data_IF_088364206961
#
_entry.id   IF_088364206961
#
_cell.length_a   1.000
_cell.length_b   1.000
_cell.length_c   1.000
_cell.angle_alpha   90.00
_cell.angle_beta   90.00
_cell.angle_gamma   90.00
#
_symmetry.space_group_name_H-M   'P 1'
#
loop_
_entity.id
_entity.type
_entity.pdbx_description
1 polymer ?
#
# COMPACT_ATOMS: atom_id res chain seq x y z
N UNK A 1 25.82 10.14 -6.80
CA UNK A 1 24.85 8.88 -7.34
C UNK A 1 24.15 9.19 -8.72
N UNK A 2 23.09 9.35 -9.14
CA UNK A 2 22.45 10.43 -10.08
C UNK A 2 23.23 10.58 -11.44
N UNK A 3 24.09 11.68 -10.92
CA UNK A 3 25.47 12.16 -12.00
C UNK A 3 26.02 11.02 -12.57
N UNK A 4 26.53 10.58 -11.68
CA UNK A 4 27.47 9.28 -11.48
C UNK A 4 27.36 8.48 -13.27
N UNK A 5 25.59 8.04 -12.54
CA UNK A 5 25.22 6.88 -13.25
C UNK A 5 25.23 7.74 -14.65
N UNK A 6 24.33 8.52 -14.98
CA UNK A 6 23.73 9.34 -15.87
C UNK A 6 25.34 9.56 -16.49
N UNK A 7 26.45 9.93 -16.18
CA UNK A 7 28.12 9.78 -16.84
C UNK A 7 28.30 8.47 -16.94
N UNK A 8 28.27 7.50 -16.53
CA UNK A 8 28.82 6.36 -16.63
C UNK A 8 27.63 5.65 -18.06
N UNK A 9 26.38 6.21 -18.27
CA UNK A 9 25.49 5.86 -19.12
C UNK A 9 26.30 6.57 -20.36
N UNK A 10 26.42 7.69 -20.17
CA UNK A 10 27.13 8.84 -21.40
C UNK A 10 28.15 8.23 -21.94
N UNK A 11 29.31 7.88 -21.04
CA UNK A 11 30.46 7.38 -21.32
C UNK A 11 30.62 6.23 -22.06
N UNK A 12 29.70 5.29 -21.94
CA UNK A 12 29.39 4.04 -22.41
C UNK A 12 28.34 4.14 -23.77
N UNK A 13 27.81 4.62 -23.92
CA UNK A 13 26.81 5.10 -25.00
C UNK A 13 27.16 5.83 -26.36
N UNK A 14 28.13 6.60 -25.96
CA UNK A 14 28.26 7.89 -27.04
C UNK A 14 27.35 8.45 -27.13
N UNK A 15 26.56 9.17 -26.36
CA UNK A 15 25.84 9.76 -26.62
C UNK A 15 25.81 11.30 -25.70
N UNK A 16 25.88 12.46 -26.76
CA UNK A 16 25.92 13.87 -25.76
C UNK A 16 24.84 13.85 -24.92
N UNK A 17 24.94 14.48 -23.55
CA UNK A 17 23.57 14.47 -22.78
C UNK A 17 22.91 15.74 -23.10
N UNK A 18 23.16 16.67 -24.12
CA UNK A 18 22.36 18.10 -24.41
C UNK A 18 21.35 18.02 -25.80
N UNK A 19 20.53 16.88 -25.85
CA UNK A 19 19.67 17.07 -26.36
C UNK A 19 18.93 16.75 -25.60
N UNK A 20 17.90 17.60 -25.10
CA UNK A 20 16.58 17.72 -24.13
C UNK A 20 15.10 17.20 -25.23
N UNK A 21 14.77 15.69 -24.96
CA UNK A 21 13.39 15.64 -25.48
C UNK A 21 11.81 16.34 -24.61
N UNK A 22 11.49 17.45 -25.23
CA UNK A 22 10.22 18.34 -24.83
C UNK A 22 9.02 17.58 -24.18
N UNK A 23 9.04 17.43 -23.01
CA UNK A 23 7.64 16.43 -22.74
C UNK A 23 6.41 17.28 -22.40
N UNK A 24 5.82 17.53 -23.43
CA UNK A 24 4.20 18.22 -23.69
C UNK A 24 2.93 17.19 -23.31
N UNK A 25 1.90 17.59 -22.96
CA UNK A 25 0.85 17.48 -22.75
C UNK A 25 -0.04 16.81 -22.02
N UNK A 26 -0.71 17.34 -21.44
CA UNK A 26 -1.80 17.18 -20.15
C UNK A 26 -2.96 16.11 -21.32
N UNK A 27 -3.27 14.82 -20.40
CA UNK A 27 -4.50 14.26 -20.84
C UNK A 27 -5.30 14.41 -18.86
N UNK A 28 -6.55 14.86 -19.26
CA UNK A 28 -7.29 14.81 -18.61
C UNK A 28 -8.17 13.01 -17.88
N UNK A 29 -8.07 12.45 -17.19
CA UNK A 29 -8.28 11.14 -17.16
C UNK A 29 -9.92 10.61 -16.87
N UNK A 30 -9.70 9.49 -18.09
CA UNK A 30 -11.39 9.45 -17.79
C UNK A 30 -11.19 7.94 -17.43
N UNK A 31 -11.94 7.48 -16.14
CA UNK A 31 -11.87 6.81 -14.96
C UNK A 31 -11.73 4.89 -15.52
N UNK A 32 -10.97 4.92 -16.57
CA UNK A 32 -10.24 3.72 -16.94
C UNK A 32 -9.42 2.49 -16.11
N UNK A 33 -10.04 3.20 -15.05
CA UNK A 33 -8.66 1.75 -14.43
C UNK A 33 -9.54 0.59 -13.97
N UNK A 34 -8.64 -0.87 -14.33
CA UNK A 34 -9.17 -1.94 -14.51
C UNK A 34 -8.42 -2.88 -13.66
N UNK A 35 -9.39 -3.86 -12.56
CA UNK A 35 -8.55 -4.53 -11.92
C UNK A 35 -7.29 -5.57 -11.99
N UNK A 36 -6.31 -5.69 -11.35
CA UNK A 36 -5.58 -7.32 -12.29
C UNK A 36 -6.71 -8.18 -12.58
N UNK A 37 -5.96 -8.96 -13.74
CA UNK A 37 -6.63 -9.71 -14.33
C UNK A 37 -7.17 -11.53 -13.03
N UNK A 38 -6.24 -11.61 -12.35
CA UNK A 38 -6.30 -12.46 -11.71
C UNK A 38 -7.15 -12.51 -10.15
N UNK A 39 -7.08 -11.13 -9.93
CA UNK A 39 -7.95 -11.07 -8.91
C UNK A 39 -9.26 -10.30 -9.04
N UNK A 40 -9.91 -9.40 -9.99
CA UNK A 40 -10.84 -9.25 -10.69
C UNK A 40 -11.85 -10.64 -10.97
N UNK A 41 -11.44 -12.00 -10.55
CA UNK A 41 -12.37 -12.85 -10.58
C UNK A 41 -12.54 -13.15 -9.72
N UNK A 42 -11.88 -13.12 -8.08
CA UNK A 42 -12.11 -13.20 -7.08
C UNK A 42 -13.59 -12.45 -6.24
N UNK A 43 -13.94 -13.35 -5.52
CA UNK A 43 -15.30 -13.02 -4.34
C UNK A 43 -15.08 -12.06 -3.52
N UNK A 44 -15.74 -10.92 -3.82
CA UNK A 44 -15.64 -9.33 -3.08
C UNK A 44 -16.55 -9.90 -1.03
N UNK A 45 -15.30 -9.75 -0.45
CA UNK A 45 -15.06 -9.77 0.75
C UNK A 45 -15.75 -8.82 1.83
N UNK A 46 -14.72 -7.21 1.47
CA UNK A 46 -15.60 -6.28 1.87
C UNK A 46 -16.42 -5.14 0.92
N UNK A 47 -17.69 -4.79 0.47
CA UNK A 47 -17.88 -4.15 -0.08
C UNK A 47 -18.27 -2.54 0.15
N UNK A 48 -18.14 -1.59 0.05
CA UNK A 48 -18.64 -0.31 0.74
C UNK A 48 -19.44 0.15 -0.92
N UNK A 49 -20.52 0.65 -0.65
CA UNK A 49 -20.99 1.76 -1.62
C UNK A 49 -21.76 2.93 -1.24
N UNK A 50 -20.97 3.90 -1.62
CA UNK A 50 -21.62 5.24 -1.28
C UNK A 50 -21.39 6.15 -0.24
N UNK A 51 -20.83 5.75 0.72
CA UNK A 51 -19.96 5.89 2.07
C UNK A 51 -19.67 6.96 2.39
N UNK A 52 -20.62 7.61 3.22
CA UNK A 52 -20.50 9.06 3.88
C UNK A 52 -20.49 8.93 4.86
N UNK A 53 -19.94 9.87 5.93
CA UNK A 53 -19.61 10.14 6.93
C UNK A 53 -19.40 11.25 7.82
N UNK A 54 -19.70 11.49 8.78
CA UNK A 54 -19.51 13.27 9.09
C UNK A 54 -19.06 12.77 10.82
N UNK A 55 -18.41 13.50 11.58
CA UNK A 55 -18.44 13.65 13.15
C UNK A 55 -19.43 14.63 13.96
N UNK A 56 -19.59 15.90 12.76
CA UNK A 56 -19.97 17.01 12.67
C UNK A 56 -21.49 17.50 12.97
N UNK A 57 -21.23 16.49 11.63
CA UNK A 57 -22.92 17.23 11.50
C UNK A 57 -24.11 16.47 12.59
N UNK A 58 -25.67 16.59 12.35
CA UNK A 58 -26.36 16.16 12.75
C UNK A 58 -27.18 15.48 11.35
N UNK A 59 -28.24 14.35 12.07
CA UNK A 59 -28.51 13.48 11.19
C UNK A 59 -29.53 14.77 10.04
N UNK A 60 -30.37 16.01 10.80
CA UNK A 60 -31.19 16.58 10.05
C UNK A 60 -30.14 17.52 8.92
N UNK A 61 -28.70 17.77 9.28
CA UNK A 61 -28.30 18.31 8.66
C UNK A 61 -27.60 17.58 7.43
N UNK A 62 -26.83 16.17 7.62
CA UNK A 62 -27.19 15.36 6.33
C UNK A 62 -28.26 14.85 5.66
N UNK A 63 -29.10 15.32 6.08
CA UNK A 63 -30.34 14.82 5.26
C UNK A 63 -30.74 16.53 4.05
N UNK A 64 -30.19 17.48 4.61
CA UNK A 64 -30.05 18.77 3.69
C UNK A 64 -29.05 18.65 3.20
N UNK A 65 -27.99 18.34 3.77
CA UNK A 65 -26.93 18.05 2.79
C UNK A 65 -27.12 17.17 1.26
N UNK A 66 -27.82 15.99 1.93
CA UNK A 66 -28.06 14.81 0.61
C UNK A 66 -29.14 15.49 -0.63
N UNK A 67 -29.72 16.52 -0.02
CA UNK A 67 -31.07 17.34 -0.95
C UNK A 67 -30.25 18.15 -1.70
N UNK A 68 -29.43 18.85 -1.57
CA UNK A 68 -28.64 19.71 -1.99
C UNK A 68 -27.77 18.74 -3.15
N UNK A 69 -27.18 17.96 -2.67
CA UNK A 69 -26.16 17.01 -3.38
C UNK A 69 -27.38 16.48 -5.15
N UNK A 70 -28.15 16.26 -4.68
CA UNK A 70 -29.36 15.14 -5.55
C UNK A 70 -29.77 16.13 -6.68
N UNK A 71 -30.16 17.83 -6.22
CA UNK A 71 -30.10 18.32 -7.42
C UNK A 71 -29.15 18.88 -8.05
N UNK A 72 -27.82 18.63 -7.70
CA UNK A 72 -26.78 18.98 -8.45
C UNK A 72 -26.25 18.28 -9.46
N UNK A 73 -25.60 18.83 -10.58
CA UNK A 73 -25.41 18.06 -11.54
C UNK A 73 -23.96 17.58 -11.64
N UNK A 74 -23.79 16.91 -12.21
CA UNK A 74 -22.04 15.73 -11.71
C UNK A 74 -21.31 17.14 -11.79
N UNK A 75 -21.09 18.05 -12.35
CA UNK A 75 -20.15 18.90 -12.07
C UNK A 75 -20.16 20.03 -10.86
N UNK A 76 -21.30 20.01 -10.40
CA UNK A 76 -22.01 20.29 -8.99
C UNK A 76 -21.85 19.74 -8.26
N UNK A 77 -21.79 18.33 -8.40
CA UNK A 77 -21.44 17.68 -7.33
C UNK A 77 -19.99 17.79 -6.55
N UNK A 78 -19.27 17.80 -7.41
CA UNK A 78 -17.50 18.20 -7.21
C UNK A 78 -17.40 19.60 -6.82
N UNK A 79 -18.25 20.25 -6.78
CA UNK A 79 -17.83 21.88 -6.51
C UNK A 79 -18.79 21.70 -5.55
N UNK A 80 -19.51 21.07 -4.88
CA UNK A 80 -20.53 21.14 -3.54
C UNK A 80 -19.71 20.31 -2.63
N UNK A 81 -18.61 19.42 -3.13
CA UNK A 81 -18.36 18.80 -2.17
C UNK A 81 -16.47 19.38 -1.86
N UNK A 82 -16.46 20.12 -2.82
CA UNK A 82 -15.06 21.23 -2.92
C UNK A 82 -14.05 21.11 -2.17
N UNK A 83 -12.93 21.33 -2.46
CA UNK A 83 -11.77 21.58 -1.49
C UNK A 83 -12.07 22.71 -0.24
N UNK A 84 -12.53 22.11 0.82
CA UNK A 84 -12.74 23.31 1.78
C UNK A 84 -12.24 22.45 2.68
N UNK A 85 -11.06 22.73 2.92
CA UNK A 85 -10.54 22.10 4.26
C UNK A 85 -11.25 22.70 5.61
N UNK A 86 -12.49 22.79 5.57
CA UNK A 86 -13.42 22.96 6.64
C UNK A 86 -14.72 22.18 6.50
N UNK A 87 -14.15 21.00 5.58
CA UNK A 87 -15.12 20.01 5.50
C UNK A 87 -15.84 19.43 6.34
N UNK A 88 -16.71 19.35 6.84
CA UNK A 88 -17.62 18.02 7.84
C UNK A 88 -17.59 17.16 7.56
N UNK A 89 -17.16 16.28 6.22
CA UNK A 89 -17.23 15.01 5.67
C UNK A 89 -15.41 14.65 6.36
N UNK A 90 -15.77 13.37 7.03
CA UNK A 90 -14.51 12.33 7.16
C UNK A 90 -14.71 11.73 5.63
N UNK A 91 -15.66 11.28 5.34
CA UNK A 91 -15.88 10.38 4.39
C UNK A 91 -16.60 10.60 3.49
N UNK A 92 -16.51 10.84 2.03
CA UNK A 92 -17.17 11.65 0.94
C UNK A 92 -17.62 10.13 0.14
N UNK A 93 -18.59 9.96 0.05
CA UNK A 93 -19.17 8.99 -1.20
C UNK A 93 -18.54 7.90 -1.55
N UNK A 94 -17.57 7.29 -0.68
CA UNK A 94 -16.62 6.52 -1.35
C UNK A 94 -17.36 5.13 -1.49
N UNK A 95 -17.22 4.53 -2.52
CA UNK A 95 -17.23 3.23 -3.03
C UNK A 95 -16.13 2.46 -3.40
N UNK A 96 -15.73 0.55 -2.53
CA UNK A 96 -14.79 0.11 -2.43
C UNK A 96 -14.90 -1.30 -2.49
N UNK A 97 -14.67 -1.91 -3.09
CA UNK A 97 -14.27 -3.50 -2.81
C UNK A 97 -13.20 -4.05 -2.81
N UNK A 98 -13.26 -4.62 -1.78
CA UNK A 98 -11.80 -5.42 -0.97
C UNK A 98 -12.32 -7.28 -1.63
N UNK A 99 -10.93 -7.61 -2.41
CA UNK A 99 -11.91 -9.14 -3.07
C UNK A 99 -11.08 -10.10 -1.93
N UNK A 100 -10.96 -10.93 -2.13
CA UNK A 100 -10.90 -12.46 -0.93
C UNK A 100 -9.35 -12.90 -1.67
N UNK A 101 -8.21 -13.07 -1.03
CA UNK A 101 -7.30 -13.26 -0.95
C UNK A 101 -6.35 -12.43 -1.61
N UNK A 102 -6.99 -10.85 -1.67
CA UNK A 102 -6.05 -9.77 -1.97
C UNK A 102 -5.08 -8.61 -1.28
N UNK A 103 -4.30 -8.54 -1.38
CA UNK A 103 -3.25 -7.37 -1.11
C UNK A 103 -3.46 -6.30 -1.01
N UNK A 104 -4.83 -5.35 0.00
CA UNK A 104 -4.76 -3.32 -0.66
C UNK A 104 -4.00 -2.59 -0.03
N UNK A 105 -3.33 -1.78 -0.97
CA UNK A 105 -3.00 -0.55 -0.12
C UNK A 105 -3.94 0.01 -0.06
N UNK A 106 -4.15 1.46 1.03
CA UNK A 106 -4.43 2.25 1.49
C UNK A 106 -3.87 3.51 1.25
N UNK A 107 -3.43 4.39 0.54
CA UNK A 107 -2.56 5.75 0.47
C UNK A 107 -3.42 7.04 0.96
N UNK A 108 -2.79 8.15 1.20
CA UNK A 108 -2.94 9.19 1.33
C UNK A 108 -2.81 10.30 2.33
N UNK A 109 -2.78 11.47 2.29
CA UNK A 109 -2.51 12.42 3.65
C UNK A 109 -2.90 11.54 5.40
N UNK A 110 -2.74 12.66 6.20
CA UNK A 110 -2.96 12.95 7.37
C UNK A 110 -4.16 13.47 7.29
N UNK A 111 -5.04 13.64 7.39
CA UNK A 111 -6.63 13.97 7.64
C UNK A 111 -7.29 13.41 5.82
N UNK A 112 -6.84 12.45 5.24
CA UNK A 112 -7.97 11.93 4.28
C UNK A 112 -9.00 10.92 4.39
N UNK A 113 -9.35 10.37 5.69
CA UNK A 113 -10.13 9.91 5.57
C UNK A 113 -9.73 8.13 6.17
N UNK A 114 -8.86 8.13 6.40
CA UNK A 114 -8.11 6.68 6.12
C UNK A 114 -8.56 5.94 6.99
N UNK A 115 -8.27 6.38 8.68
CA UNK A 115 -8.55 6.09 9.75
C UNK A 115 -10.16 5.82 10.16
N UNK A 116 -11.10 7.02 9.25
CA UNK A 116 -12.10 6.44 9.58
C UNK A 116 -12.74 5.49 8.48
N UNK A 117 -12.18 5.24 7.34
CA UNK A 117 -12.57 4.27 6.90
C UNK A 117 -12.19 3.06 7.29
N UNK A 118 -11.06 2.53 7.63
CA UNK A 118 -10.54 1.47 8.53
C UNK A 118 -11.66 0.65 9.58
N UNK A 119 -12.07 2.01 10.37
CA UNK A 119 -13.21 1.73 10.91
C UNK A 119 -14.56 1.19 10.86
N UNK A 120 -14.87 1.64 9.64
CA UNK A 120 -15.74 1.13 8.63
C UNK A 120 -15.60 -0.60 8.33
N UNK A 121 -14.46 -0.60 8.18
CA UNK A 121 -14.25 -2.01 7.38
C UNK A 121 -14.54 -3.34 8.66
N UNK A 122 -14.40 -3.18 9.77
CA UNK A 122 -14.46 -4.12 10.56
C UNK A 122 -15.47 -3.65 12.37
N UNK A 123 -16.77 -2.78 11.18
CA UNK A 123 -17.83 -2.40 12.07
C UNK A 123 -17.19 -1.69 13.05
N UNK A 124 -16.21 -0.89 13.68
CA UNK A 124 -16.87 -0.50 15.16
C UNK A 124 -17.30 0.95 14.75
N UNK A 125 -17.03 1.52 13.57
CA UNK A 125 -18.19 2.90 13.03
C UNK A 125 -19.03 2.34 12.24
N UNK A 126 -20.54 2.66 12.58
CA UNK A 126 -21.70 1.99 11.46
C UNK A 126 -21.69 3.19 10.13
N UNK A 127 -22.12 2.45 9.13
CA UNK A 127 -22.29 3.64 8.24
C UNK A 127 -23.55 4.64 8.28
N UNK A 128 -23.05 6.01 8.21
CA UNK A 128 -24.25 7.23 8.43
C UNK A 128 -24.97 7.53 7.35
N UNK A 129 -24.44 7.05 5.68
CA UNK A 129 -24.68 7.27 4.68
C UNK A 129 -24.36 6.37 3.91
N UNK A 130 -24.83 5.62 2.56
CA UNK A 130 -24.19 4.07 1.84
C UNK A 130 -24.54 3.15 2.65
N UNK A 131 -23.84 2.34 2.22
CA UNK A 131 -23.82 0.50 2.94
C UNK A 131 -22.24 0.10 3.27
N UNK A 132 -21.90 -0.66 4.23
CA UNK A 132 -21.09 -1.01 4.29
C UNK A 132 -21.39 -2.75 4.75
N UNK A 133 -20.93 -3.85 3.32
CA UNK A 133 -20.74 -5.21 3.69
C UNK A 133 -19.77 -5.81 3.76
N UNK A 134 -19.83 -6.55 5.11
CA UNK A 134 -18.32 -7.20 5.00
C UNK A 134 -18.73 -8.93 5.54
N UNK A 135 -17.66 -10.06 4.94
CA UNK A 135 -18.14 -11.36 4.59
C UNK A 135 -19.81 -11.75 4.23
N UNK A 136 -20.46 -11.42 3.84
CA UNK A 136 -21.81 -10.94 3.42
C UNK A 136 -23.02 -10.68 4.47
N UNK A 137 -22.05 -9.61 5.41
CA UNK A 137 -22.58 -9.33 6.45
C UNK A 137 -22.81 -7.85 6.76
N UNK A 138 -24.61 -6.77 6.47
CA UNK A 138 -24.54 -5.99 6.58
C UNK A 138 -24.13 -4.79 8.48
N UNK A 139 -22.88 -4.09 8.15
CA UNK A 139 -22.84 -3.43 8.75
C UNK A 139 -23.63 -2.42 9.70
N UNK A 140 -24.31 -2.05 8.93
CA UNK A 140 -25.35 -1.25 9.29
C UNK A 140 -26.09 -2.02 10.91
N UNK A 141 -26.50 -3.34 10.50
CA UNK A 141 -26.89 -3.91 11.76
C UNK A 141 -26.13 -4.27 12.82
N UNK A 142 -26.27 -4.01 14.01
CA UNK A 142 -25.32 -4.17 15.05
C UNK A 142 -25.38 -5.67 15.77
N UNK A 143 -25.94 -6.65 14.91
CA UNK A 143 -25.77 -8.21 15.17
C UNK A 143 -24.30 -8.19 14.32
N UNK A 144 -24.51 -8.01 12.90
CA UNK A 144 -24.04 -8.43 12.01
C UNK A 144 -22.46 -7.43 12.34
N UNK A 145 -22.78 -6.11 12.81
CA UNK A 145 -21.03 -5.95 13.05
C UNK A 145 -20.59 -6.41 14.38
N UNK A 146 -21.47 -6.71 14.73
CA UNK A 146 -20.51 -7.49 16.22
C UNK A 146 -19.86 -8.87 15.47
N UNK A 147 -20.59 -9.68 15.13
CA UNK A 147 -20.17 -10.79 14.28
C UNK A 147 -18.95 -10.99 13.10
N UNK A 148 -18.78 -9.78 12.50
CA UNK A 148 -17.75 -9.24 11.86
C UNK A 148 -16.23 -8.77 12.26
N UNK A 149 -16.28 -8.58 13.86
CA UNK A 149 -15.31 -8.10 14.34
C UNK A 149 -14.47 -9.33 14.71
N UNK A 150 -14.56 -10.28 14.54
CA UNK A 150 -14.28 -11.51 14.81
C UNK A 150 -13.18 -12.07 13.52
N UNK A 151 -13.98 -11.32 12.71
CA UNK A 151 -13.39 -12.39 11.00
C UNK A 151 -12.72 -11.26 10.70
N UNK A 152 -12.64 -9.11 10.85
CA UNK A 152 -12.29 -8.70 10.43
C UNK A 152 -11.19 -7.95 11.32
N UNK A 153 -10.27 -8.43 11.24
CA UNK A 153 -8.71 -8.33 12.37
C UNK A 153 -8.10 -6.98 12.05
N UNK A 154 -8.07 -6.22 13.34
CA UNK A 154 -7.71 -4.90 13.11
C UNK A 154 -6.62 -4.60 13.48
N UNK A 155 -5.22 -4.31 13.30
CA UNK A 155 -4.20 -4.18 13.67
C UNK A 155 -4.04 -2.29 13.98
N UNK A 156 -4.47 -1.38 14.99
CA UNK A 156 -3.58 -0.14 15.09
C UNK A 156 -2.33 -0.02 15.00
N UNK A 157 -2.67 1.31 14.94
CA UNK A 157 -0.96 2.08 14.76
C UNK A 157 -0.46 2.01 16.62
N UNK A 158 0.84 1.31 16.44
CA UNK A 158 1.55 1.16 17.84
C UNK A 158 0.91 -0.35 18.59
N UNK A 159 0.59 -1.02 17.91
CA UNK A 159 -0.37 -2.57 18.61
C UNK A 159 0.46 -3.09 20.11
N UNK A 160 1.51 -2.44 20.22
CA UNK A 160 2.55 -2.78 21.46
C UNK A 160 1.68 -1.85 22.73
N UNK A 161 0.92 -1.19 22.89
CA UNK A 161 0.16 0.13 23.41
C UNK A 161 -1.21 -0.59 23.63
N UNK A 162 -1.65 -1.68 23.04
CA UNK A 162 -2.97 -2.42 23.51
C UNK A 162 -2.56 -3.93 24.34
N UNK A 163 -1.28 -3.84 24.75
CA UNK A 163 -1.30 -5.17 25.93
C UNK A 163 -1.75 -4.57 27.16
N UNK A 164 -1.97 -5.67 28.17
CA UNK A 164 -3.14 -5.34 29.38
C UNK A 164 -2.99 -6.26 29.87
N UNK A 165 -2.71 -7.97 29.87
CA UNK A 165 -2.34 -8.86 30.72
C UNK A 165 -1.58 -8.97 31.58
N UNK A 166 -1.52 -9.65 32.33
CA UNK A 166 0.18 -10.13 33.40
C UNK A 166 0.76 -10.96 32.16
N UNK A 167 0.49 -11.57 31.48
CA UNK A 167 0.98 -12.83 30.78
C UNK A 167 0.98 -12.43 29.93
N UNK A 168 1.86 -12.82 28.42
CA UNK A 168 2.01 -13.19 26.94
C UNK A 168 0.69 -14.07 26.86
N UNK A 169 0.55 -15.15 27.55
CA UNK A 169 -0.48 -16.11 26.69
C UNK A 169 -1.86 -15.95 27.19
N UNK A 170 -1.55 -15.19 28.33
CA UNK A 170 -3.60 -14.39 28.79
C UNK A 170 -3.33 -13.34 27.90
N UNK A 171 -2.87 -12.74 26.87
CA UNK A 171 -2.77 -11.72 26.50
C UNK A 171 -2.91 -11.84 25.21
N UNK A 172 -2.37 -12.91 24.15
CA UNK A 172 -2.33 -13.59 22.92
C UNK A 172 -3.82 -14.44 23.38
N UNK A 173 -4.49 -15.10 23.68
CA UNK A 173 -5.72 -15.73 24.14
C UNK A 173 -6.79 -14.76 24.47
N UNK A 174 -6.56 -13.76 24.77
CA UNK A 174 -8.21 -13.08 25.48
C UNK A 174 -9.28 -12.66 24.23
N UNK A 175 -8.90 -12.86 22.80
CA UNK A 175 -9.66 -12.69 21.73
C UNK A 175 -10.33 -13.91 21.40
N UNK A 176 -9.56 -15.03 21.24
CA UNK A 176 -10.36 -16.22 21.31
C UNK A 176 -11.12 -16.88 22.31
N UNK A 177 -11.05 -16.77 23.83
CA UNK A 177 -11.93 -16.39 25.30
C UNK A 177 -12.82 -15.27 25.14
N UNK A 178 -12.71 -14.61 24.92
CA UNK A 178 -14.33 -13.98 24.15
C UNK A 178 -14.89 -14.33 23.13
N UNK A 179 -14.52 -14.95 22.14
CA UNK A 179 -15.24 -15.66 20.95
C UNK A 179 -16.25 -16.81 21.93
N UNK A 180 -15.63 -17.28 23.41
CA UNK A 180 -16.49 -18.24 23.83
C UNK A 180 -15.97 -19.86 23.21
N UNK A 181 -14.55 -19.68 22.84
CA UNK A 181 -14.07 -20.76 22.33
C UNK A 181 -13.57 -22.23 23.09
N UNK A 182 -13.60 -23.06 23.27
CA UNK A 182 -13.18 -24.05 24.36
C UNK A 182 -11.60 -24.37 24.61
N UNK A 183 -11.55 -23.95 25.80
CA UNK A 183 -10.14 -24.02 26.38
C UNK A 183 -8.77 -24.67 25.64
N UNK A 184 -8.93 -26.23 25.33
CA UNK A 184 -8.01 -26.52 24.54
C UNK A 184 -7.57 -25.84 22.74
N UNK A 185 -9.24 -25.49 22.52
CA UNK A 185 -8.82 -24.29 21.07
C UNK A 185 -8.23 -23.31 21.64
N UNK A 186 -8.23 -22.12 22.46
CA UNK A 186 -7.42 -21.39 22.74
C UNK A 186 -6.33 -21.09 22.76
N UNK A 187 -5.76 -22.01 23.85
CA UNK A 187 -4.77 -22.84 23.85
C UNK A 187 -3.78 -22.90 22.13
N UNK A 188 -4.40 -23.89 21.37
CA UNK A 188 -3.77 -24.38 20.48
C UNK A 188 -3.55 -23.02 19.52
N UNK A 189 -5.42 -22.25 19.68
CA UNK A 189 -4.62 -20.92 18.55
C UNK A 189 -3.71 -19.68 19.30
N UNK A 190 -3.54 -19.46 20.52
CA UNK A 190 -2.57 -18.90 21.21
C UNK A 190 -1.08 -19.30 20.56
N UNK A 191 -0.79 -20.85 20.80
CA UNK A 191 0.28 -20.88 20.52
C UNK A 191 0.89 -21.06 19.61
N UNK A 192 0.11 -21.48 17.95
CA UNK A 192 0.06 -21.48 16.68
C UNK A 192 0.36 -19.71 16.37
N UNK A 193 -0.43 -18.70 16.79
CA UNK A 193 -0.16 -17.22 16.42
C UNK A 193 0.73 -17.47 16.71
N UNK A 194 1.57 -17.02 18.03
CA UNK A 194 3.00 -17.10 18.57
C UNK A 194 4.12 -17.34 17.79
N UNK A 195 3.88 -18.99 16.77
CA UNK A 195 4.86 -19.28 16.04
C UNK A 195 5.06 -18.69 14.71
N UNK A 196 3.77 -18.40 14.91
CA UNK A 196 3.60 -17.61 13.09
C UNK A 196 4.44 -16.01 13.12
N UNK A 197 4.38 -15.67 14.12
CA UNK A 197 4.73 -13.88 14.62
C UNK A 197 6.45 -14.31 15.26
N UNK A 198 6.87 -15.68 14.85
CA UNK A 198 8.22 -16.05 15.24
C UNK A 198 8.65 -15.79 16.88
N UNK A 199 7.58 -16.23 17.90
CA UNK A 199 7.98 -16.08 19.11
C UNK A 199 7.45 -17.64 19.66
N UNK A 200 8.31 -17.92 20.45
CA UNK A 200 7.77 -19.68 21.13
C UNK A 200 6.97 -19.31 22.55
N UNK A 201 5.65 -20.00 22.77
CA UNK A 201 5.01 -19.84 23.51
C UNK A 201 5.95 -20.44 25.00
N UNK A 202 6.60 -21.58 25.10
CA UNK A 202 7.10 -22.03 26.09
C UNK A 202 8.39 -21.33 26.31
N UNK A 203 8.96 -20.30 25.62
CA UNK A 203 10.06 -19.40 26.26
C UNK A 203 9.21 -18.11 26.76
N UNK A 204 8.58 -17.37 26.06
CA UNK A 204 7.99 -16.31 27.01
C UNK A 204 6.23 -16.09 27.41
N UNK A 205 5.53 -17.26 27.07
CA UNK A 205 4.12 -17.36 27.76
C UNK A 205 3.63 -17.06 29.18
N UNK A 206 4.59 -17.04 29.96
CA UNK A 206 4.27 -17.06 31.40
C UNK A 206 5.07 -15.54 31.92
N UNK A 207 5.51 -14.75 30.98
CA UNK A 207 6.26 -13.55 31.21
C UNK A 207 5.52 -12.23 30.87
N UNK A 208 5.30 -11.48 31.52
CA UNK A 208 4.92 -10.37 31.61
C UNK A 208 5.02 -9.40 30.30
N UNK A 209 4.12 -9.06 29.35
CA UNK A 209 3.79 -8.49 28.23
C UNK A 209 5.15 -7.32 28.22
N UNK A 210 4.91 -6.77 29.21
CA UNK A 210 6.24 -5.75 29.36
C UNK A 210 7.37 -5.63 29.74
N UNK A 211 7.83 -6.69 30.41
CA UNK A 211 9.12 -7.11 30.16
C UNK A 211 9.82 -7.74 29.04
N UNK A 212 9.48 -7.66 27.85
CA UNK A 212 9.82 -8.20 26.49
C UNK A 212 9.92 -6.80 25.35
N UNK A 213 11.30 -7.05 24.70
CA UNK A 213 11.80 -5.75 23.66
C UNK A 213 10.40 -5.16 23.33
N UNK A 214 10.55 -3.75 22.56
CA UNK A 214 9.46 -3.13 21.93
C UNK A 214 8.98 -4.30 20.54
N UNK A 215 10.06 -4.86 19.72
CA UNK A 215 9.68 -5.75 18.96
C UNK A 215 9.03 -6.38 19.28
N UNK A 216 9.29 -7.79 20.13
CA UNK A 216 8.93 -8.47 20.91
C UNK A 216 7.39 -8.32 21.35
N UNK A 217 6.71 -7.33 21.72
CA UNK A 217 5.65 -6.80 22.32
C UNK A 217 4.49 -6.52 21.15
N UNK A 218 5.19 -5.78 20.04
CA UNK A 218 4.48 -5.43 18.82
C UNK A 218 4.05 -6.94 18.21
N UNK A 219 4.85 -7.91 18.49
CA UNK A 219 4.83 -9.36 17.69
C UNK A 219 3.63 -10.14 18.43
N UNK A 220 3.67 -9.95 19.89
CA UNK A 220 2.71 -10.41 20.58
C UNK A 220 1.40 -9.90 20.36
N UNK A 221 0.90 -8.50 20.07
CA UNK A 221 0.35 -7.56 20.16
C UNK A 221 -0.68 -8.76 18.29
N UNK A 222 0.32 -8.17 17.90
CA UNK A 222 -0.27 -8.67 16.64
C UNK A 222 -0.88 -10.30 16.53
N UNK A 223 -0.18 -11.04 17.29
CA UNK A 223 -0.35 -12.62 17.54
C UNK A 223 -1.69 -12.38 18.05
N UNK A 224 -2.00 -11.86 18.87
CA UNK A 224 -3.49 -11.55 19.32
C UNK A 224 -4.52 -11.63 18.61
N UNK A 225 -3.92 -10.21 17.75
CA UNK A 225 -5.19 -10.61 16.59
C UNK A 225 -5.19 -12.15 15.70
N UNK A 226 -4.27 -12.01 15.33
CA UNK A 226 -3.63 -13.68 14.10
C UNK A 226 -4.65 -14.50 15.39
N UNK A 227 -4.89 -15.01 16.70
CA UNK A 227 -5.38 -15.91 17.28
C UNK A 227 -7.16 -16.15 16.99
N UNK A 228 -7.70 -15.14 16.51
CA UNK A 228 -8.98 -14.54 16.53
C UNK A 228 -9.37 -15.81 14.97
N UNK A 229 -8.18 -15.70 13.86
CA UNK A 229 -8.05 -16.13 12.92
C UNK A 229 -8.93 -15.79 11.52
N UNK A 230 -8.62 -14.44 11.83
CA UNK A 230 -9.38 -13.65 11.03
C UNK A 230 -9.88 -14.39 9.43
N UNK A 231 -10.63 -13.60 8.57
CA UNK A 231 -10.33 -13.89 7.12
C UNK A 231 -9.68 -12.74 6.52
N UNK A 232 -10.03 -11.46 7.18
CA UNK A 232 -9.61 -10.62 6.69
C UNK A 232 -8.24 -9.63 7.86
N UNK A 233 -7.23 -9.11 7.39
CA UNK A 233 -6.14 -8.27 8.55
C UNK A 233 -6.16 -6.64 7.98
N UNK A 234 -6.79 -6.26 8.57
CA UNK A 234 -6.70 -4.57 8.60
C UNK A 234 -5.40 -3.91 9.19
N UNK A 235 -3.94 -3.60 8.65
CA UNK A 235 -3.01 -2.92 9.05
C UNK A 235 -3.33 -1.44 9.14
N UNK A 236 -3.34 -0.60 10.18
CA UNK A 236 -3.39 0.78 10.07
C UNK A 236 -1.91 1.22 10.25
N UNK A 237 -0.69 1.52 9.47
CA UNK A 237 0.27 2.29 10.03
C UNK A 237 1.09 1.29 10.68
N UNK A 238 1.38 -0.13 10.26
CA UNK A 238 1.82 -0.82 11.01
C UNK A 238 3.37 -1.07 11.28
N UNK A 239 3.86 -0.31 9.89
CA UNK A 239 5.50 0.04 10.38
C UNK A 239 5.95 1.31 11.04
N UNK A 240 5.08 1.82 11.49
CA UNK A 240 5.40 3.15 12.68
C UNK A 240 6.41 3.23 13.70
N UNK A 241 7.31 3.31 13.43
CA UNK A 241 8.34 3.72 14.77
C UNK A 241 9.25 2.34 15.06
N UNK A 242 9.12 1.46 13.42
CA UNK A 242 10.18 0.25 13.32
C UNK A 242 11.66 0.64 12.96
N UNK A 243 12.48 0.23 13.12
CA UNK A 243 13.85 0.67 12.58
C UNK A 243 13.93 -0.03 10.91
N UNK A 244 14.58 -0.04 10.76
CA UNK A 244 15.07 -0.39 8.57
C UNK A 244 14.64 -1.69 8.88
N UNK A 245 15.04 -2.35 9.85
CA UNK A 245 15.36 -4.39 9.72
C UNK A 245 14.11 -4.87 10.52
N UNK A 246 13.73 -4.17 11.57
CA UNK A 246 12.16 -5.09 12.03
C UNK A 246 11.29 -4.75 10.90
N UNK A 247 11.53 -3.42 10.56
CA UNK A 247 10.16 -3.14 9.23
C UNK A 247 10.56 -4.02 8.33
N UNK A 248 11.64 -4.43 8.03
CA UNK A 248 11.51 -5.68 6.54
C UNK A 248 11.03 -6.83 7.10
N UNK A 249 11.52 -6.90 8.77
CA UNK A 249 11.02 -8.72 9.50
C UNK A 249 9.67 -8.51 9.10
N UNK A 250 9.03 -7.48 9.45
CA UNK A 250 7.54 -7.56 9.91
C UNK A 250 7.01 -7.17 8.05
N UNK A 251 7.54 -6.73 7.34
CA UNK A 251 6.91 -6.92 5.72
C UNK A 251 6.62 -8.37 5.40
N UNK A 252 8.00 -9.17 5.65
CA UNK A 252 8.01 -10.53 5.30
C UNK A 252 7.18 -11.26 5.84
N UNK A 253 6.70 -11.08 7.28
CA UNK A 253 5.73 -11.62 7.90
C UNK A 253 4.58 -11.28 7.50
N UNK A 254 4.13 -10.67 6.92
CA UNK A 254 2.79 -10.03 6.16
C UNK A 254 2.83 -10.64 4.75
N UNK A 255 3.84 -10.73 4.13
CA UNK A 255 3.72 -11.28 2.90
C UNK A 255 3.57 -12.84 3.21
N UNK A 256 4.48 -13.52 3.92
CA UNK A 256 3.64 -14.65 3.69
C UNK A 256 2.48 -14.90 4.61
N UNK A 257 1.91 -14.22 5.42
CA UNK A 257 0.55 -14.72 5.83
C UNK A 257 -0.63 -14.45 4.92
N UNK A 258 -0.28 -13.23 3.57
CA UNK A 258 -1.16 -12.93 2.52
C UNK A 258 -1.04 -14.64 1.90
N UNK A 259 0.48 -14.85 1.06
CA UNK A 259 1.12 -16.32 0.47
C UNK A 259 0.01 -17.47 0.98
N UNK A 260 -0.48 -17.71 2.21
CA UNK A 260 -1.06 -18.66 2.94
C UNK A 260 -2.82 -18.33 2.82
N UNK A 261 -3.34 -17.53 1.59
CA UNK A 261 -4.41 -16.64 1.33
C UNK A 261 -4.82 -15.56 2.28
N UNK A 262 -4.57 -14.93 3.07
CA UNK A 262 -5.28 -13.79 3.83
C UNK A 262 -5.42 -12.96 2.68
N UNK A 263 -6.61 -11.88 2.96
CA UNK A 263 -7.20 -11.00 2.26
C UNK A 263 -6.40 -9.74 3.16
N UNK A 264 -5.34 -8.75 3.04
CA UNK A 264 -4.66 -7.95 3.90
C UNK A 264 -5.83 -6.40 3.02
N UNK A 265 -5.44 -5.74 4.40
CA UNK A 265 -5.46 -4.24 4.31
C UNK A 265 -4.63 -3.15 4.88
N UNK A 266 -3.90 -3.16 3.90
CA UNK A 266 -2.32 -2.12 4.64
C UNK A 266 -2.56 -0.53 4.64
N UNK A 267 -3.02 0.29 5.37
CA UNK A 267 -2.81 1.73 5.70
C UNK A 267 -1.06 2.07 5.87
N UNK A 268 -0.56 2.90 4.64
CA UNK A 268 0.82 3.18 4.57
C UNK A 268 0.64 4.79 3.92
N UNK A 269 1.30 5.51 4.85
CA UNK A 269 2.37 7.11 3.96
C UNK A 269 3.24 6.50 3.35
N UNK A 270 4.08 5.67 3.40
CA UNK A 270 5.21 4.81 2.35
C UNK A 270 4.60 4.36 1.45
N UNK A 271 5.03 5.09 0.41
CA UNK A 271 4.51 4.97 -0.82
C UNK A 271 5.73 3.33 -1.57
N UNK A 272 6.68 3.36 -1.05
CA UNK A 272 7.68 2.42 -1.08
C UNK A 272 7.03 0.67 -0.51
N UNK A 273 6.58 0.68 0.78
CA UNK A 273 5.78 -0.87 1.31
C UNK A 273 4.49 -1.03 0.21
N UNK A 274 3.43 -0.02 -0.21
CA UNK A 274 2.82 0.01 -0.69
C UNK A 274 3.16 -0.51 -2.46
N UNK A 275 3.87 0.06 -2.91
CA UNK A 275 4.67 -0.41 -4.15
C UNK A 275 5.41 -2.12 -4.01
N UNK A 276 6.24 -2.63 -3.38
CA UNK A 276 6.33 -3.81 -2.81
C UNK A 276 5.31 -4.84 -2.60
N UNK A 277 4.55 -4.40 -1.82
CA UNK A 277 3.78 -5.44 -0.81
C UNK A 277 2.10 -5.49 -1.52
N UNK A 278 1.12 -4.73 -2.12
CA UNK A 278 0.47 -4.52 -3.15
C UNK A 278 -0.56 -4.90 -4.11
N UNK A 279 -1.51 -5.59 -4.10
CA UNK A 279 -1.56 -5.92 -5.74
C UNK A 279 -2.39 -4.87 -6.32
N UNK A 280 -3.06 -3.91 -5.39
CA UNK A 280 -3.90 -2.74 -5.56
C UNK A 280 -3.42 -1.32 -4.53
N UNK A 281 -3.93 -0.39 -5.17
CA UNK A 281 -3.55 0.46 -4.38
C UNK A 281 -4.70 1.34 -4.39
N UNK A 282 -5.32 1.99 -3.41
CA UNK A 282 -6.21 3.03 -3.59
C UNK A 282 -5.43 4.34 -2.57
N UNK A 283 -5.90 5.84 -3.47
CA UNK A 283 -5.28 6.62 -2.67
C UNK A 283 -6.74 7.65 -2.47
N UNK A 284 -6.23 7.60 -0.61
CA UNK A 284 -7.71 8.60 -0.61
C UNK A 284 -7.48 10.16 -0.34
N UNK A 285 -8.02 11.07 -0.98
CA UNK A 285 -7.57 12.14 -1.14
C UNK A 285 -9.69 12.81 -0.34
N UNK A 286 -8.96 13.81 0.72
CA UNK A 286 -10.25 15.06 1.26
C UNK A 286 -11.55 14.06 1.29
N UNK A 287 -11.60 12.36 2.17
CA UNK A 287 -12.61 12.08 2.99
C UNK A 287 -13.57 10.89 1.04
N UNK A 288 -12.40 11.09 -0.09
CA UNK A 288 -12.66 10.56 -1.60
C UNK A 288 -11.81 9.57 -1.67
N UNK A 289 -12.31 8.57 -2.61
CA UNK A 289 -11.29 8.09 -3.56
C UNK A 289 -10.87 9.19 -4.28
N UNK A 290 -9.53 8.98 -4.16
CA UNK A 290 -8.80 9.75 -5.54
C UNK A 290 -8.56 9.20 -6.76
N UNK A 291 -7.52 7.89 -6.42
CA UNK A 291 -6.79 7.27 -7.63
C UNK A 291 -7.03 5.69 -6.99
N UNK A 292 -7.47 4.72 -7.86
CA UNK A 292 -7.45 3.06 -7.46
C UNK A 292 -6.86 3.15 -8.83
N UNK A 293 -6.20 1.79 -8.57
CA UNK A 293 -5.72 0.51 -9.73
C UNK A 293 -3.95 0.01 -8.98
N UNK A 294 -3.36 -0.64 -9.94
CA UNK A 294 -2.14 -1.42 -9.49
C UNK A 294 -1.65 -0.41 -9.25
N UNK A 295 0.32 -0.67 -8.57
CA UNK A 295 0.90 0.01 -8.08
C UNK A 295 1.63 1.14 -9.72
N UNK A 296 1.85 0.01 -10.54
CA UNK A 296 1.85 0.72 -11.75
C UNK A 296 1.29 1.94 -12.55
N UNK A 297 0.04 1.79 -12.00
CA UNK A 297 -0.84 2.04 -12.53
C UNK A 297 -1.48 3.62 -11.91
N UNK A 298 -1.35 3.46 -10.32
CA UNK A 298 -1.15 4.50 -9.39
C UNK A 298 0.00 5.74 -9.38
N UNK A 299 1.29 4.75 -9.92
CA UNK A 299 2.15 5.67 -9.45
C UNK A 299 2.67 6.40 -11.01
N UNK A 300 2.07 6.04 -11.86
CA UNK A 300 2.05 6.79 -13.21
C UNK A 300 1.80 8.25 -13.60
N UNK A 301 0.50 8.33 -12.57
CA UNK A 301 0.73 9.32 -11.96
C UNK A 301 1.31 10.04 -10.96
N UNK A 302 2.21 10.68 -10.93
CA UNK A 302 3.25 10.73 -10.29
C UNK A 302 3.25 12.60 -10.11
N UNK A 303 2.67 13.32 -10.59
CA UNK A 303 2.55 14.90 -10.72
C UNK A 303 0.95 15.31 -10.19
N UNK A 304 0.41 14.26 -10.61
CA UNK A 304 -0.64 14.55 -9.17
C UNK A 304 -1.07 14.10 -7.82
N UNK A 305 -0.19 12.88 -7.71
CA UNK A 305 -0.02 12.50 -6.38
C UNK A 305 0.52 13.11 -5.80
N UNK A 306 1.94 14.15 -6.56
CA UNK A 306 2.67 15.14 -6.02
C UNK A 306 1.30 16.41 -5.55
N UNK A 307 0.79 16.64 -6.39
CA UNK A 307 -0.55 18.29 -6.23
C UNK A 307 -1.26 17.61 -4.92
N UNK A 308 -1.48 16.38 -4.59
CA UNK A 308 -2.21 15.97 -3.42
C UNK A 308 -1.82 15.76 -2.07
N UNK A 309 -0.03 16.10 -2.15
CA UNK A 309 1.05 16.42 -1.33
C UNK A 309 1.48 14.57 -0.94
N UNK A 310 1.41 13.88 -1.94
CA UNK A 310 1.94 12.50 -1.91
C UNK A 310 3.20 11.94 -2.85
N UNK A 311 3.80 11.51 -2.23
CA UNK A 311 5.32 11.11 -2.81
C UNK A 311 5.01 10.08 -3.74
N UNK A 312 6.07 9.37 -4.71
CA UNK A 312 6.03 8.55 -5.41
C UNK A 312 7.18 7.38 -4.44
N UNK A 313 7.56 6.34 -4.71
CA UNK A 313 8.46 5.74 -4.35
C UNK A 313 9.94 5.76 -4.86
N UNK A 314 10.87 5.68 -3.84
CA UNK A 314 12.44 6.28 -4.19
C UNK A 314 12.83 5.24 -5.46
N UNK A 315 12.41 4.25 -5.68
CA UNK A 315 13.20 3.51 -6.91
C UNK A 315 12.74 4.90 -8.42
N UNK A 316 11.88 5.03 -8.29
CA UNK A 316 10.52 6.22 -9.14
C UNK A 316 11.24 7.50 -9.22
N UNK A 317 11.39 7.94 -8.37
CA UNK A 317 12.24 9.43 -8.14
C UNK A 317 13.25 8.97 -8.77
N UNK A 318 14.14 8.47 -8.26
CA UNK A 318 15.64 8.03 -9.28
C UNK A 318 15.44 7.66 -10.51
N UNK A 319 14.42 7.02 -11.04
CA UNK A 319 14.04 7.01 -12.66
C UNK A 319 14.06 7.85 -13.27
N UNK A 320 12.76 8.89 -12.40
CA UNK A 320 12.54 10.14 -12.75
C UNK A 320 13.82 11.10 -13.13
N UNK A 321 14.71 11.15 -12.19
CA UNK A 321 15.85 12.24 -12.17
C UNK A 321 16.71 12.04 -13.33
N UNK A 322 17.16 10.21 -13.30
CA UNK A 322 18.00 10.12 -13.89
C UNK A 322 17.66 10.24 -16.03
N UNK A 323 16.30 10.23 -15.99
CA UNK A 323 15.32 10.53 -17.12
C UNK A 323 15.90 12.10 -17.72
N UNK A 324 15.60 13.14 -16.73
CA UNK A 324 15.89 14.29 -16.50
C UNK A 324 17.29 14.61 -16.98
N UNK A 325 18.07 13.54 -16.45
CA UNK A 325 19.86 13.59 -16.76
C UNK A 325 20.15 12.95 -18.05
N UNK A 326 19.19 12.43 -18.84
CA UNK A 326 18.80 12.32 -20.36
C UNK A 326 19.44 10.39 -20.67
N UNK A 327 18.83 9.78 -19.54
CA UNK A 327 19.02 8.48 -19.81
C UNK A 327 18.18 7.46 -19.89
N UNK A 328 17.56 6.98 -20.85
CA UNK A 328 16.61 6.97 -21.56
C UNK A 328 15.70 5.52 -20.79
N UNK A 329 15.06 6.22 -20.40
CA UNK A 329 14.60 4.80 -19.05
C UNK A 329 12.95 5.17 -19.30
N UNK A 330 12.33 3.50 -19.14
CA UNK A 330 10.60 4.00 -18.89
C UNK A 330 10.06 4.01 -17.72
N UNK A 331 10.10 5.00 -17.38
CA UNK A 331 9.56 5.01 -15.87
C UNK A 331 8.43 4.38 -15.31
N UNK A 332 7.43 4.41 -15.99
CA UNK A 332 6.00 3.58 -15.70
C UNK A 332 6.07 2.12 -14.76
N UNK A 333 6.89 1.23 -15.05
CA UNK A 333 7.17 0.14 -14.21
C UNK A 333 8.44 0.69 -13.27
N UNK A 334 8.94 1.42 -13.06
CA UNK A 334 9.99 1.28 -11.74
C UNK A 334 10.29 1.95 -10.97
N UNK A 335 9.35 1.25 -10.01
CA UNK A 335 8.61 1.61 -8.98
C UNK A 335 9.31 0.90 -7.62
N UNK A 336 9.99 -0.09 -7.69
CA UNK A 336 10.70 -0.56 -7.27
C UNK A 336 12.51 -1.06 -7.27
N UNK A 337 12.97 -0.94 -6.20
CA UNK A 337 14.23 -1.23 -6.19
C UNK A 337 14.55 -1.88 -7.44
N UNK A 338 14.20 -3.61 -7.05
CA UNK A 338 14.92 -4.16 -7.90
C UNK A 338 14.21 -3.83 -9.43
N UNK A 339 13.38 -3.52 -9.67
CA UNK A 339 13.18 -3.57 -11.33
C UNK A 339 14.42 -2.10 -11.67
N UNK A 340 13.81 -1.78 -10.71
CA UNK A 340 14.98 -0.11 -11.52
C UNK A 340 16.53 -0.53 -11.55
N UNK A 341 17.04 -1.70 -10.59
CA UNK A 341 18.35 -1.80 -10.81
C UNK A 341 18.77 -3.05 -12.05
N UNK A 342 17.62 -3.92 -12.42
CA UNK A 342 17.51 -4.63 -13.61
C UNK A 342 17.41 -4.16 -14.83
N UNK A 343 16.73 -2.94 -14.77
CA UNK A 343 16.80 -2.00 -15.99
C UNK A 343 18.05 -1.75 -16.28
N UNK A 344 18.62 -0.80 -15.39
CA UNK A 344 19.99 -0.23 -15.49
C UNK A 344 21.07 -0.67 -15.59
N UNK A 345 21.25 -2.60 -15.24
CA UNK A 345 21.84 -3.38 -15.43
C UNK A 345 21.73 -3.74 -16.99
N UNK A 346 20.46 -4.07 -17.10
CA UNK A 346 20.30 -4.12 -19.12
C UNK A 346 21.14 -3.17 -19.81
N UNK A 347 20.69 -1.77 -19.86
CA UNK A 347 21.39 -1.02 -20.37
C UNK A 347 23.21 -0.70 -20.10
N UNK A 348 23.73 -1.02 -19.09
CA UNK A 348 25.15 -1.14 -18.95
C UNK A 348 25.53 -2.10 -19.67
N UNK A 349 24.89 -3.17 -19.55
CA UNK A 349 25.07 -4.03 -20.79
C UNK A 349 24.88 -4.62 -22.39
N UNK A 350 23.51 -3.89 -22.56
CA UNK A 350 23.90 -3.83 -23.54
C UNK A 350 24.46 -2.51 -24.67
N UNK A 351 24.83 -1.93 -24.20
CA UNK A 351 25.73 -0.65 -23.83
C UNK A 351 27.56 -1.51 -24.22
N UNK A 352 27.76 -2.39 -23.93
CA UNK A 352 28.73 -3.20 -23.79
C UNK A 352 29.15 -4.19 -24.73
N UNK A 353 27.65 -4.97 -25.46
CA UNK A 353 27.59 -5.26 -27.19
C UNK A 353 27.60 -4.58 -28.06
N UNK A 354 27.14 -3.41 -27.96
CA UNK A 354 27.49 -2.45 -29.30
C UNK A 354 28.28 -2.24 -30.06
N UNK A 355 28.66 -1.93 -31.30
CA UNK A 355 29.27 -2.03 -32.72
C UNK A 355 30.78 -1.60 -32.45
N UNK A 356 31.02 -0.95 -31.14
CA UNK A 356 32.58 -0.85 -30.68
C UNK A 356 33.81 -1.77 -31.06
N UNK A 357 33.16 -3.35 -31.47
CA UNK A 357 34.03 -4.02 -32.09
C UNK A 357 34.51 -4.05 -33.54
N UNK A 358 33.41 -3.25 -34.08
CA UNK A 358 33.94 -2.93 -35.43
C UNK A 358 35.14 -1.96 -36.26
N UNK A 359 35.53 -1.27 -35.00
CA UNK A 359 36.69 0.01 -35.59
C UNK A 359 38.19 -0.30 -35.40
N UNK A 360 38.50 -1.59 -34.64
CA UNK A 360 39.58 -2.23 -34.43
C UNK A 360 40.59 -3.07 -35.30
N UNK A 361 39.99 -3.35 -36.68
CA UNK A 361 40.47 -4.27 -37.86
C UNK A 361 40.80 -3.79 -38.80
N UNK A 362 41.30 -2.74 -38.87
CA UNK A 362 41.80 -2.12 -39.98
C UNK A 362 43.50 -1.14 -39.87
N UNK A 363 44.06 -2.37 -39.66
CA UNK A 363 45.35 -2.35 -39.64
C UNK A 363 46.08 -1.86 -41.03
N UNK A 364 46.85 -0.67 -40.39
CA UNK A 364 47.52 -0.15 -41.40
C UNK A 364 48.78 -1.03 -42.32
N UNK A 365 48.45 -1.21 -43.15
CA UNK A 365 49.39 -2.10 -44.43
C UNK A 365 50.19 -0.79 -44.79
N UNK A 366 51.38 0.03 -44.13
CA UNK A 366 52.64 0.60 -45.00
C UNK A 366 52.81 -0.20 -46.45
N UNK A 367 53.05 0.50 -47.58
CA UNK A 367 53.58 0.13 -48.35
C UNK A 367 55.35 0.56 -48.46
N UNK A 368 55.91 -0.76 -48.75
CA UNK A 368 57.43 -0.85 -48.54
C UNK A 368 57.56 -0.02 -50.09
N UNK A 369 58.67 1.18 -49.97
CA UNK A 369 59.87 1.52 -50.78
C UNK A 369 60.38 0.47 -51.15
N UNK A 370 60.37 -0.18 -52.52
CA UNK A 370 61.73 -0.88 -53.30
C UNK A 370 61.97 0.96 -53.91
N UNK A 371 63.71 0.34 -53.48
CA UNK A 371 64.86 1.48 -54.06
C UNK A 371 65.31 0.55 -55.23
N UNK A 372 65.41 0.53 -56.42
CA UNK A 372 65.99 0.01 -58.03
C UNK A 372 67.41 0.93 -58.29
N UNK A 373 68.21 -0.12 -58.26
CA UNK A 373 69.16 0.94 -59.11
C UNK A 373 68.95 0.87 -60.28
#
# INVERSE_FOLDING_TARGET
MVAEIAQAYAERSGTDIAERPSVSDSHVLDNGFSAPDGIAASEPVIEISHLSHSYSLSARERRRWRKRSATAGASSKQALWGNDPNSPWALRDVTLTVRRGEFLGLAGHTGSGKSTLVQHLNGLIRPQEGSVCALGLDLSNKKDAAAVKAKVGVVFQYPERQLFAETVAQDVAFGPRNLGLPQDEVARRAASSLTRVGLDLVAIGDKSPFELSGGQQRRVAFAGVLAMEPEVLVLDEPMAGLDPAARRDFLELIGRLHDEGLTVVMVSHSMDDLANCCDRIVVMNEGAVFAEGTPSQVFAHADELKSIGLGVPAAQRMALSLVQAGVPLRCDKLYTVEALADELAGMLQGCADGPLRASRQTGSKMPTREEGC
#
